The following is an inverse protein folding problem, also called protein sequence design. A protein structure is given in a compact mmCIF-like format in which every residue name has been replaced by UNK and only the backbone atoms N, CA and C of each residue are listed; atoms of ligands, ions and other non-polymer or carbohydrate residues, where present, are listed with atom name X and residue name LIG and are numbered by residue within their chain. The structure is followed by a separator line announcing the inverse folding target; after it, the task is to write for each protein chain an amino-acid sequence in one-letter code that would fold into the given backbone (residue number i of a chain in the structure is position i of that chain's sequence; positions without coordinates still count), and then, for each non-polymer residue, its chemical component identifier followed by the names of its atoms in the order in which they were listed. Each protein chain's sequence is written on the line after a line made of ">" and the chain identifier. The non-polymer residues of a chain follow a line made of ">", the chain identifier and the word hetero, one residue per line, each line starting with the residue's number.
data_IF_948925571670
#
_entry.id   IF_948925571670
#
_cell.length_a   1.000
_cell.length_b   1.000
_cell.length_c   1.000
_cell.angle_alpha   90.00
_cell.angle_beta   90.00
_cell.angle_gamma   90.00
#
_symmetry.space_group_name_H-M   'P 1'
#
loop_
_entity.id
_entity.type
_entity.pdbx_description
1 polymer ?
#
# COMPACT_ATOMS: atom_id res chain seq x y z
N UNK A 1 1.16 8.66 10.12
CA UNK A 1 1.97 6.93 10.35
C UNK A 1 2.81 6.64 10.38
N UNK A 2 3.16 5.27 10.52
CA UNK A 2 4.07 4.69 9.56
C UNK A 2 3.73 3.33 10.06
N UNK A 3 4.03 2.94 8.61
CA UNK A 3 3.41 1.51 8.45
C UNK A 3 4.75 0.51 8.02
N UNK A 4 5.02 -0.63 8.97
CA UNK A 4 6.01 -1.71 8.58
C UNK A 4 5.65 -2.58 8.50
N UNK A 5 6.42 -3.29 7.55
CA UNK A 5 6.22 -4.86 7.06
C UNK A 5 7.14 -5.67 6.85
N UNK A 6 6.97 -7.04 7.35
CA UNK A 6 8.16 -7.92 6.97
C UNK A 6 7.67 -9.45 6.79
N UNK A 7 8.28 -10.12 6.02
CA UNK A 7 7.95 -10.81 4.95
C UNK A 7 7.23 -10.90 3.88
N UNK A 8 7.50 -9.60 3.34
CA UNK A 8 6.65 -9.38 1.62
C UNK A 8 6.92 -9.67 0.76
N UNK A 9 6.48 -10.93 -0.09
CA UNK A 9 7.21 -11.33 -1.27
C UNK A 9 7.71 -10.02 -2.24
N UNK A 10 8.73 -10.18 -3.24
CA UNK A 10 9.05 -9.19 -4.24
C UNK A 10 7.79 -9.20 -5.24
N UNK A 11 7.56 -7.59 -5.37
CA UNK A 11 6.62 -7.48 -6.16
C UNK A 11 6.07 -8.04 -7.80
N UNK A 12 7.20 -8.34 -7.86
CA UNK A 12 7.59 -9.20 -9.16
C UNK A 12 6.80 -10.87 -9.26
N UNK A 13 6.73 -11.24 -8.14
CA UNK A 13 6.68 -12.86 -7.91
C UNK A 13 5.12 -12.93 -7.39
N UNK A 14 4.61 -11.54 -7.04
CA UNK A 14 3.07 -11.78 -7.59
C UNK A 14 2.44 -11.08 -8.81
N UNK A 15 2.83 -10.36 -9.65
CA UNK A 15 2.40 -9.99 -11.18
C UNK A 15 3.48 -9.76 -11.70
N UNK A 16 3.18 -9.98 -13.07
CA UNK A 16 4.48 -10.32 -14.51
C UNK A 16 4.48 -8.73 -14.72
N UNK A 17 3.30 -7.78 -14.37
CA UNK A 17 3.99 -6.38 -14.95
C UNK A 17 4.36 -5.72 -13.29
N UNK A 18 4.29 -6.35 -11.79
CA UNK A 18 4.47 -5.73 -10.90
C UNK A 18 5.81 -5.07 -10.35
N UNK A 19 6.25 -4.05 -10.35
CA UNK A 19 7.48 -3.35 -10.37
C UNK A 19 7.73 -2.53 -8.77
N UNK A 20 6.56 -2.59 -8.12
CA UNK A 20 7.33 -1.84 -7.08
C UNK A 20 5.78 -2.15 -6.07
N UNK A 21 5.82 -2.15 -4.91
CA UNK A 21 4.24 -2.41 -3.57
C UNK A 21 4.03 -0.46 -4.02
N UNK A 22 2.94 -0.44 -3.72
CA UNK A 22 2.24 1.06 -3.36
C UNK A 22 1.43 0.75 -2.53
N UNK A 23 1.26 1.73 -1.33
CA UNK A 23 0.45 2.19 -0.19
C UNK A 23 -0.95 3.15 -0.38
N UNK A 24 -1.65 2.68 -0.12
CA UNK A 24 -3.09 3.24 0.08
C UNK A 24 -4.20 3.21 0.74
N UNK A 25 -4.58 4.66 1.07
CA UNK A 25 -6.00 4.43 2.16
C UNK A 25 -6.72 4.99 1.12
N UNK A 26 -8.30 4.58 1.88
CA UNK A 26 -9.51 4.47 1.07
C UNK A 26 -9.89 5.16 2.41
N UNK A 27 -11.27 6.14 2.58
CA UNK A 27 -12.48 5.84 3.40
C UNK A 27 -13.50 4.68 4.11
N UNK A 28 -12.63 4.20 5.28
CA UNK A 28 -13.44 3.42 5.41
C UNK A 28 -14.80 2.83 5.64
N UNK A 29 -15.93 3.60 5.74
CA UNK A 29 -17.48 3.97 5.89
C UNK A 29 -17.94 3.44 4.44
N UNK A 30 -17.05 3.81 3.18
CA UNK A 30 -17.66 4.15 1.94
C UNK A 30 -16.98 3.29 1.28
N UNK A 31 -15.22 3.01 1.34
CA UNK A 31 -14.25 2.60 0.34
C UNK A 31 -14.21 3.59 -1.08
N UNK A 32 -14.78 4.96 -0.63
CA UNK A 32 -14.01 5.92 -1.74
C UNK A 32 -12.99 6.86 -1.09
N UNK A 33 -12.63 7.82 -1.97
CA UNK A 33 -11.22 8.54 -1.86
C UNK A 33 -10.19 7.75 -1.70
N UNK A 34 -9.87 6.58 -2.91
CA UNK A 34 -8.50 5.84 -2.81
C UNK A 34 -7.75 6.71 -3.02
N UNK A 35 -6.37 7.19 -2.36
CA UNK A 35 -5.36 7.59 -2.28
C UNK A 35 -4.01 7.03 -2.32
N UNK A 36 -3.16 7.67 -3.18
CA UNK A 36 -1.96 6.79 -3.38
C UNK A 36 -0.76 7.96 -2.43
N UNK A 37 -0.47 6.63 -1.44
CA UNK A 37 0.06 7.53 0.01
C UNK A 37 2.09 7.39 -0.38
N UNK A 38 2.18 6.19 -1.48
CA UNK A 38 3.54 6.09 -2.40
C UNK A 38 3.96 4.78 -2.32
N UNK A 39 5.46 4.48 -2.38
CA UNK A 39 5.99 3.50 -2.97
C UNK A 39 6.43 2.99 -1.99
N UNK A 40 6.30 1.52 -1.50
CA UNK A 40 6.66 0.84 -0.47
C UNK A 40 7.97 0.25 -0.73
N UNK A 41 9.25 0.63 -0.38
CA UNK A 41 10.44 -0.13 -0.77
C UNK A 41 10.53 -1.26 -0.06
N UNK A 42 10.54 -2.49 -0.64
CA UNK A 42 10.92 -3.92 0.43
C UNK A 42 12.92 -3.64 -0.03
N UNK A 43 13.65 -4.68 1.19
CA UNK A 43 14.50 -4.55 0.96
C UNK A 43 14.97 -5.77 0.84
N UNK A 44 16.34 -6.49 0.64
CA UNK A 44 16.16 -8.04 0.34
C UNK A 44 16.17 -8.92 1.31
N UNK A 45 15.81 -8.12 2.70
CA UNK A 45 15.51 -9.01 4.10
C UNK A 45 13.98 -8.92 3.44
N UNK A 46 13.50 -8.61 2.70
CA UNK A 46 11.54 -8.78 2.51
C UNK A 46 11.05 -7.79 3.68
N UNK A 47 11.45 -6.82 3.77
CA UNK A 47 10.75 -5.50 4.87
C UNK A 47 11.18 -4.06 4.49
N UNK A 48 10.43 -3.33 4.68
CA UNK A 48 9.73 -2.36 4.31
C UNK A 48 9.09 -1.36 5.44
N UNK A 49 9.47 0.16 5.33
CA UNK A 49 8.41 1.24 5.66
C UNK A 49 8.32 2.20 5.38
N UNK A 50 7.12 2.69 5.27
CA UNK A 50 6.63 3.88 5.02
C UNK A 50 6.51 5.00 5.95
N UNK A 51 6.39 6.22 5.97
CA UNK A 51 6.00 6.89 6.44
C UNK A 51 5.01 8.45 5.66
N UNK A 52 3.75 8.30 6.01
CA UNK A 52 3.17 9.00 5.41
C UNK A 52 1.92 10.14 6.06
N UNK A 53 1.24 11.11 5.65
CA UNK A 53 0.35 11.61 6.15
C UNK A 53 -1.23 11.43 5.76
N UNK A 54 -2.07 11.73 6.26
CA UNK A 54 -3.71 11.44 5.77
C UNK A 54 -4.55 11.98 6.66
N UNK A 55 -5.41 13.22 6.13
CA UNK A 55 -6.17 14.10 7.02
C UNK A 55 -7.27 12.94 7.78
N UNK A 56 -7.55 11.72 7.36
CA UNK A 56 -8.49 10.50 7.50
C UNK A 56 -8.59 10.35 8.90
N UNK A 57 -9.69 10.14 9.74
CA UNK A 57 -9.60 9.73 10.62
C UNK A 57 -9.99 8.18 11.14
N UNK A 58 -10.84 7.75 10.53
CA UNK A 58 -11.17 6.30 9.96
C UNK A 58 -11.06 6.24 8.37
N UNK A 59 -10.01 4.97 8.31
CA UNK A 59 -9.37 5.07 7.18
C UNK A 59 -8.88 3.16 6.95
N UNK A 60 -9.24 2.60 5.73
CA UNK A 60 -8.33 1.67 5.09
C UNK A 60 -7.18 2.04 4.85
N UNK A 61 -5.97 1.32 5.18
CA UNK A 61 -4.74 0.74 4.68
C UNK A 61 -4.54 0.08 3.95
N UNK A 62 -3.82 -0.12 2.78
CA UNK A 62 -3.68 -1.21 2.00
C UNK A 62 -2.71 -1.09 1.13
N UNK A 63 -2.18 -2.47 0.41
CA UNK A 63 -0.98 -2.69 -0.04
C UNK A 63 -1.23 -3.53 -1.55
N UNK A 64 -0.86 -3.06 -2.35
CA UNK A 64 -0.89 -3.92 -4.04
C UNK A 64 -0.03 -3.69 -4.71
N UNK A 65 0.69 -5.10 -5.09
CA UNK A 65 1.66 -4.78 -6.51
C UNK A 65 1.29 -3.53 -7.28
N UNK A 66 2.34 -3.17 -8.26
CA UNK A 66 2.04 -2.10 -8.85
C UNK A 66 3.06 -2.25 -9.96
N UNK A 67 2.33 -1.82 -11.57
CA UNK A 67 3.79 -1.41 -12.63
C UNK A 67 4.62 0.33 -11.86
N UNK A 68 3.90 1.56 -11.70
CA UNK A 68 4.80 1.93 -10.83
C UNK A 68 3.99 2.50 -9.73
N UNK A 69 4.97 3.27 -9.21
CA UNK A 69 4.78 4.37 -7.75
C UNK A 69 4.19 4.88 -7.69
N UNK A 70 3.70 6.07 -8.91
CA UNK A 70 2.81 7.04 -9.15
C UNK A 70 1.05 6.32 -9.51
N UNK A 71 0.69 5.30 -9.84
CA UNK A 71 -0.13 4.55 -9.89
C UNK A 71 -1.66 5.49 -9.75
N UNK A 72 -2.50 5.84 -10.69
CA UNK A 72 -3.49 6.42 -9.99
C UNK A 72 -4.67 5.62 -8.98
N UNK A 73 -4.65 4.32 -9.77
CA UNK A 73 -5.49 3.52 -9.18
C UNK A 73 -5.04 2.32 -8.79
N UNK A 74 -5.47 1.38 -7.71
CA UNK A 74 -4.88 0.49 -7.20
C UNK A 74 -4.86 -0.70 -8.87
N UNK A 75 -4.17 -1.68 -9.05
CA UNK A 75 -4.92 -2.64 -10.08
C UNK A 75 -4.52 -4.11 -9.76
N UNK A 76 -3.49 -4.11 -8.80
CA UNK A 76 -3.13 -5.63 -7.96
C UNK A 76 -4.18 -5.82 -6.84
N UNK A 77 -4.05 -7.28 -6.64
CA UNK A 77 -4.40 -7.43 -5.28
C UNK A 77 -4.19 -7.19 -3.79
N UNK A 78 -5.15 -7.15 -3.11
CA UNK A 78 -4.63 -6.44 -2.10
C UNK A 78 -3.58 -7.71 -0.97
N UNK A 79 -2.26 -7.39 -0.53
CA UNK A 79 -1.64 -8.54 0.08
C UNK A 79 -1.74 -8.42 1.36
N UNK A 80 -1.57 -6.96 1.74
CA UNK A 80 -1.79 -6.44 2.99
C UNK A 80 -3.09 -5.06 3.23
N UNK A 81 -3.75 -5.39 4.51
CA UNK A 81 -4.69 -4.06 4.62
C UNK A 81 -4.73 -4.44 6.15
N UNK A 82 -5.33 -3.13 6.88
CA UNK A 82 -5.63 -2.63 7.75
C UNK A 82 -6.68 -1.48 7.85
N UNK A 83 -7.75 -1.51 9.00
CA UNK A 83 -8.53 -0.49 8.90
C UNK A 83 -7.76 -0.17 10.33
N UNK A 84 -7.83 1.79 10.27
CA UNK A 84 -7.43 2.34 11.50
C UNK A 84 -8.24 3.41 11.87
N UNK A 85 -8.66 3.53 13.14
CA UNK A 85 -9.39 4.47 14.10
C UNK A 85 -8.84 4.80 14.75
N UNK A 86 -8.39 6.46 14.45
CA UNK A 86 -7.21 7.55 15.25
C UNK A 86 -8.78 7.95 16.85
#
# INVERSE_FOLDING_TARGET
>A
MRLKVEHLARPEALGTEAKTYVVWVQDSATGEHVQNLGALKVNDSLKGSIRALTPLKRFDIFVTPEPMATAESPSGERVLWSTISL
#
